data_IF_597613046817
#
_entry.id   IF_597613046817
#
_cell.length_a   1.000
_cell.length_b   1.000
_cell.length_c   1.000
_cell.angle_alpha   90.00
_cell.angle_beta   90.00
_cell.angle_gamma   90.00
#
_symmetry.space_group_name_H-M   'P 1'
#
loop_
_entity.id
_entity.type
_entity.pdbx_description
1 polymer ?
#
# COMPACT_ATOMS: atom_id res chain seq x y z
N UNK A 1 -3.90 23.95 12.36
CA UNK A 1 -3.05 23.35 11.02
C UNK A 1 -3.53 22.20 10.85
N UNK A 2 -4.29 22.04 9.50
CA UNK A 2 -4.90 21.13 8.90
C UNK A 2 -4.20 19.36 8.61
N UNK A 3 -4.74 18.61 9.26
CA UNK A 3 -4.17 17.08 9.17
C UNK A 3 -4.95 16.82 7.77
N UNK A 4 -4.23 16.73 6.89
CA UNK A 4 -4.06 16.18 5.67
C UNK A 4 -4.25 14.92 5.63
N UNK A 5 -5.35 14.08 5.33
CA UNK A 5 -5.23 12.78 5.44
C UNK A 5 -4.86 12.64 3.79
N UNK A 6 -3.82 12.09 3.97
CA UNK A 6 -3.13 11.59 2.86
C UNK A 6 -3.78 10.07 2.45
N UNK A 7 -4.62 10.05 1.70
CA UNK A 7 -5.12 8.50 0.94
C UNK A 7 -4.66 8.77 -0.66
N UNK A 8 -4.95 9.83 -0.92
CA UNK A 8 -4.18 9.63 -2.31
C UNK A 8 -3.04 11.22 -2.08
N UNK A 9 -2.62 11.23 -3.77
CA UNK A 9 -1.83 11.98 -3.80
C UNK A 9 -2.50 13.44 -4.00
N UNK A 10 -2.52 14.39 -2.78
CA UNK A 10 -3.91 15.18 -2.89
C UNK A 10 -3.97 15.84 -4.36
N UNK A 11 -5.27 16.29 -4.44
CA UNK A 11 -5.34 17.12 -6.10
C UNK A 11 -4.70 18.26 -5.87
N UNK A 12 -4.41 19.04 -4.57
CA UNK A 12 -3.83 20.34 -4.86
C UNK A 12 -2.37 19.79 -4.96
N UNK A 13 -1.22 18.83 -4.42
CA UNK A 13 0.33 18.67 -4.70
C UNK A 13 0.29 18.00 -6.19
N UNK A 14 -0.29 17.57 -6.51
CA UNK A 14 -0.83 17.09 -8.03
C UNK A 14 -0.83 18.17 -8.77
N UNK A 15 -1.59 18.74 -8.88
CA UNK A 15 -1.90 20.50 -9.35
C UNK A 15 -1.04 21.28 -9.54
N UNK A 16 -0.22 21.46 -8.05
CA UNK A 16 0.90 22.08 -8.00
C UNK A 16 2.37 21.52 -8.84
N UNK A 17 2.27 20.43 -8.80
CA UNK A 17 3.83 19.69 -9.22
C UNK A 17 3.62 19.76 -10.89
N UNK A 18 2.33 19.61 -11.55
CA UNK A 18 2.12 20.31 -12.80
C UNK A 18 2.01 21.32 -13.47
N UNK A 19 1.64 22.38 -12.84
CA UNK A 19 1.89 23.53 -12.62
C UNK A 19 3.27 24.51 -12.32
N UNK A 20 3.96 23.26 -11.93
CA UNK A 20 5.89 23.91 -11.53
C UNK A 20 5.84 24.77 -10.79
N UNK A 21 4.86 25.02 -9.22
CA UNK A 21 4.77 26.07 -8.47
C UNK A 21 5.85 25.71 -7.37
N UNK A 22 6.39 24.11 -7.01
CA UNK A 22 7.33 23.99 -6.38
C UNK A 22 8.52 24.06 -6.80
N UNK A 23 9.17 24.89 -5.62
CA UNK A 23 10.83 24.59 -5.20
C UNK A 23 11.10 23.20 -5.34
N UNK A 24 12.61 22.68 -5.64
CA UNK A 24 13.25 21.83 -5.53
C UNK A 24 13.17 21.11 -3.57
N UNK A 25 13.38 22.06 -3.02
CA UNK A 25 13.12 21.95 -1.59
C UNK A 25 11.61 21.20 -0.81
N UNK A 26 10.99 22.18 -1.45
CA UNK A 26 9.20 22.06 -1.55
C UNK A 26 9.06 20.70 -1.98
N UNK A 27 9.70 20.06 -3.30
CA UNK A 27 9.69 18.89 -3.71
C UNK A 27 10.01 17.53 -2.71
N UNK A 28 11.26 17.85 -1.84
CA UNK A 28 12.15 17.15 -0.75
C UNK A 28 11.08 16.88 0.32
N UNK A 29 10.32 17.96 0.64
CA UNK A 29 9.91 17.54 1.58
C UNK A 29 8.59 17.11 1.50
N UNK A 30 8.02 17.24 0.56
CA UNK A 30 6.59 16.27 0.13
C UNK A 30 7.13 15.09 -0.06
N UNK A 31 7.72 15.32 -0.61
CA UNK A 31 8.82 13.42 -1.29
C UNK A 31 9.48 12.76 0.55
N UNK A 32 9.86 13.37 1.53
CA UNK A 32 9.81 12.58 2.79
C UNK A 32 9.01 12.45 3.67
N UNK A 33 7.69 13.18 3.37
CA UNK A 33 6.68 13.06 3.97
C UNK A 33 5.65 11.91 3.22
N UNK A 34 6.19 11.72 1.89
CA UNK A 34 5.17 10.75 1.09
C UNK A 34 6.17 9.29 1.92
N UNK A 35 7.34 9.27 1.91
CA UNK A 35 8.47 8.17 2.20
C UNK A 35 7.87 8.08 3.81
N UNK A 36 7.85 8.68 4.46
CA UNK A 36 7.46 8.08 6.02
C UNK A 36 6.69 7.58 5.68
N UNK A 37 5.10 8.12 5.49
CA UNK A 37 3.40 7.46 5.62
C UNK A 37 3.64 5.89 4.62
N UNK A 38 4.70 5.99 3.43
CA UNK A 38 4.48 4.67 3.04
C UNK A 38 5.21 3.64 4.13
N UNK A 39 5.80 4.04 4.84
CA UNK A 39 6.75 3.41 5.74
C UNK A 39 5.84 2.84 6.75
N UNK A 40 4.96 4.10 6.99
CA UNK A 40 3.86 3.43 7.95
C UNK A 40 2.93 2.87 7.77
N UNK A 41 2.32 2.97 6.43
CA UNK A 41 1.60 1.85 5.50
C UNK A 41 2.00 0.66 6.01
N UNK A 42 3.50 0.50 5.07
CA UNK A 42 3.64 -0.44 5.11
C UNK A 42 4.12 -1.75 6.24
N UNK A 43 3.96 -0.99 7.74
CA UNK A 43 4.15 -1.68 8.62
C UNK A 43 2.84 -1.77 9.06
N UNK A 44 1.94 -0.59 9.11
CA UNK A 44 0.49 -1.21 9.18
C UNK A 44 -0.01 -2.45 8.35
N UNK A 45 -0.19 -2.65 7.37
CA UNK A 45 -0.29 -3.35 6.66
C UNK A 45 0.61 -4.96 6.70
N UNK A 46 2.04 -5.03 7.26
CA UNK A 46 1.94 -6.05 7.77
C UNK A 46 1.49 -6.81 9.11
N UNK A 47 1.43 -5.80 10.11
CA UNK A 47 0.65 -5.75 10.96
C UNK A 47 -0.57 -6.72 10.73
N UNK A 48 -1.48 -6.26 10.04
CA UNK A 48 -2.61 -6.82 9.63
C UNK A 48 -2.97 -8.21 9.47
N UNK A 49 -1.43 -8.46 8.31
CA UNK A 49 -1.20 -9.59 7.54
C UNK A 49 -1.15 -10.66 8.51
N UNK A 50 -0.01 -10.54 9.84
CA UNK A 50 0.12 -11.35 10.74
C UNK A 50 -0.60 -11.48 11.54
N UNK A 51 -1.69 -10.69 11.90
CA UNK A 51 -2.66 -10.85 12.79
C UNK A 51 -3.70 -11.78 12.24
N UNK A 52 -4.05 -11.45 11.05
CA UNK A 52 -5.14 -11.56 9.94
C UNK A 52 -4.57 -13.71 9.58
N UNK A 53 -3.29 -13.74 9.32
CA UNK A 53 -2.80 -15.41 9.56
C UNK A 53 -2.56 -16.00 10.85
N UNK A 54 -2.12 -15.25 11.66
CA UNK A 54 -2.26 -15.75 13.39
C UNK A 54 -4.23 -16.21 13.46
N UNK A 55 -5.22 -15.34 13.42
CA UNK A 55 -6.11 -15.97 13.22
C UNK A 55 -7.00 -16.90 12.30
N UNK A 56 -6.38 -17.17 11.29
CA UNK A 56 -6.57 -17.85 10.75
C UNK A 56 -6.49 -19.74 10.69
N UNK A 57 -4.63 -19.09 10.81
CA UNK A 57 -4.01 -20.53 11.23
C UNK A 57 -4.47 -21.30 12.54
N UNK A 58 -4.84 -20.15 13.58
CA UNK A 58 -5.20 -20.48 15.09
C UNK A 58 -6.55 -21.07 15.24
N UNK A 59 -7.21 -20.68 14.47
CA UNK A 59 -8.83 -20.95 14.99
C UNK A 59 -9.50 -21.45 13.76
N UNK A 60 -8.97 -20.73 12.18
CA UNK A 60 -9.97 -21.01 10.82
C UNK A 60 -9.58 -22.00 10.78
N UNK A 61 -8.34 -22.90 10.45
CA UNK A 61 -7.98 -23.94 9.66
C UNK A 61 -8.78 -25.29 11.09
N UNK A 62 -8.25 -25.49 12.17
CA UNK A 62 -8.91 -26.18 12.71
C UNK A 62 -10.27 -26.40 12.87
N UNK A 63 -10.66 -25.44 13.18
CA UNK A 63 -12.38 -25.06 13.11
C UNK A 63 -12.91 -25.92 11.60
N UNK A 64 -12.43 -25.10 9.93
CA UNK A 64 -12.86 -26.21 8.96
C UNK A 64 -12.45 -27.53 9.07
N UNK A 65 -11.39 -28.13 9.41
CA UNK A 65 -10.88 -29.58 9.58
C UNK A 65 -11.94 -30.68 10.71
N UNK A 66 -12.53 -29.78 11.79
CA UNK A 66 -13.00 -30.57 12.76
C UNK A 66 -14.60 -30.70 12.12
N UNK A 67 -14.87 -30.02 11.05
CA UNK A 67 -16.27 -29.71 10.60
C UNK A 67 -16.82 -30.38 9.39
N UNK A 68 -15.27 -30.62 8.56
CA UNK A 68 -15.77 -31.03 7.42
C UNK A 68 -14.35 -32.32 7.00
N UNK A 69 -13.87 -32.79 7.89
CA UNK A 69 -12.58 -33.70 7.69
C UNK A 69 -11.64 -32.90 6.90
N UNK A 70 -10.36 -33.90 6.95
CA UNK A 70 -9.23 -33.28 6.25
C UNK A 70 -8.94 -33.08 4.90
N UNK A 71 -9.52 -34.49 3.71
CA UNK A 71 -9.55 -34.38 2.93
C UNK A 71 -10.15 -33.29 1.95
N UNK A 72 -11.48 -32.90 3.17
CA UNK A 72 -12.60 -32.08 2.44
C UNK A 72 -11.60 -30.58 2.64
N UNK A 73 -11.46 -30.69 3.89
CA UNK A 73 -10.77 -29.02 3.77
C UNK A 73 -9.88 -28.43 3.34
N UNK A 74 -9.55 -29.99 2.53
CA UNK A 74 -7.88 -29.24 2.26
C UNK A 74 -7.91 -28.46 0.90
N UNK A 75 -9.00 -28.86 0.06
CA UNK A 75 -9.26 -27.72 -1.26
C UNK A 75 -9.59 -26.69 -0.69
N UNK A 76 -10.80 -26.64 -0.05
CA UNK A 76 -11.06 -25.25 0.79
C UNK A 76 -10.15 -24.25 1.19
N UNK A 77 -9.24 -24.72 2.08
CA UNK A 77 -8.37 -24.00 2.98
C UNK A 77 -7.21 -23.66 1.91
N UNK A 78 -7.05 -24.22 0.88
CA UNK A 78 -5.96 -23.70 0.09
C UNK A 78 -6.98 -22.23 -1.32
N UNK A 79 -8.07 -23.03 -1.82
CA UNK A 79 -8.97 -21.74 -2.27
C UNK A 79 -9.12 -20.37 -1.36
N UNK A 80 -9.30 -20.67 -0.05
CA UNK A 80 -9.09 -19.45 0.92
C UNK A 80 -7.76 -18.61 1.00
N UNK A 81 -6.50 -19.32 1.06
CA UNK A 81 -5.56 -19.11 0.85
C UNK A 81 -5.27 -18.37 -0.62
N UNK A 82 -5.73 -18.63 -1.36
CA UNK A 82 -5.36 -18.00 -2.92
C UNK A 82 -6.29 -16.73 -2.75
N UNK A 83 -7.51 -16.92 -2.23
CA UNK A 83 -8.28 -15.56 -2.76
C UNK A 83 -7.97 -14.35 -1.21
N UNK A 84 -7.61 -14.90 -0.04
CA UNK A 84 -6.70 -14.16 0.39
C UNK A 84 -5.77 -13.26 0.12
N UNK A 85 -4.71 -14.28 -0.77
CA UNK A 85 -3.52 -13.47 -1.65
C UNK A 85 -3.45 -12.67 -2.42
N UNK A 86 -4.82 -13.06 -3.10
CA UNK A 86 -5.36 -12.18 -4.17
C UNK A 86 -6.04 -10.71 -3.56
N UNK A 87 -6.37 -10.85 -2.51
CA UNK A 87 -7.09 -9.79 -1.71
C UNK A 87 -6.10 -8.54 -1.21
N UNK A 88 -4.58 -9.16 -0.42
CA UNK A 88 -3.82 -8.43 0.14
C UNK A 88 -3.29 -7.72 -1.01
N UNK A 89 -2.89 -8.50 -2.44
CA UNK A 89 -2.12 -7.80 -3.62
C UNK A 89 -2.51 -6.95 -4.00
N UNK A 90 -3.90 -6.79 -4.00
CA UNK A 90 -4.99 -5.68 -4.19
C UNK A 90 -4.90 -4.62 -3.45
N UNK A 91 -5.18 -5.25 -1.85
CA UNK A 91 -4.99 -4.21 -1.19
C UNK A 91 -3.59 -3.37 -0.69
N UNK A 92 -2.59 -3.75 -0.83
CA UNK A 92 -0.87 -3.76 -0.75
C UNK A 92 -1.28 -2.46 -2.45
N UNK A 93 -1.52 -2.97 -3.01
CA UNK A 93 -1.23 -2.04 -5.02
C UNK A 93 -2.07 -0.75 -4.33
N UNK A 94 -3.31 -0.65 -4.00
CA UNK A 94 -4.50 0.51 -3.78
C UNK A 94 -3.66 1.30 -2.31
N UNK A 95 -3.35 0.92 -1.85
CA UNK A 95 -2.37 1.76 -0.22
C UNK A 95 -1.40 2.00 -0.59
N UNK A 96 -0.19 1.41 -1.19
CA UNK A 96 0.25 2.17 -1.74
C UNK A 96 1.50 2.13 -2.99
N UNK A 97 1.43 1.24 -3.74
CA UNK A 97 1.52 0.75 -5.08
C UNK A 97 1.01 2.13 -5.87
N UNK A 98 -0.20 2.58 -5.69
CA UNK A 98 -0.90 3.49 -6.66
C UNK A 98 -0.03 5.03 -6.49
N UNK A 99 -0.37 5.10 -4.77
CA UNK A 99 0.48 6.51 -4.75
C UNK A 99 2.17 6.36 -5.21
N UNK A 100 2.89 5.50 -5.06
CA UNK A 100 4.29 5.40 -5.62
C UNK A 100 3.90 5.79 -7.14
N UNK A 101 3.25 5.13 -7.79
CA UNK A 101 3.20 5.19 -9.11
C UNK A 101 2.90 6.60 -9.89
N UNK A 102 1.75 7.32 -9.63
CA UNK A 102 1.19 8.36 -9.14
C UNK A 102 2.44 9.41 -9.23
N UNK A 103 2.93 9.67 -8.00
CA UNK A 103 3.96 10.51 -7.71
C UNK A 103 5.09 10.08 -8.60
N UNK A 104 6.09 9.00 -8.98
CA UNK A 104 7.04 9.15 -9.78
C UNK A 104 6.80 9.24 -11.39
N UNK A 105 5.19 9.12 -11.90
CA UNK A 105 4.83 9.35 -13.39
C UNK A 105 5.33 10.96 -12.76
N UNK A 106 4.42 11.70 -12.22
CA UNK A 106 4.34 13.14 -12.14
C UNK A 106 5.72 13.76 -11.91
N UNK A 107 6.60 13.37 -11.28
CA UNK A 107 7.98 14.19 -10.90
C UNK A 107 8.76 13.44 -12.30
N UNK A 108 8.70 12.30 -12.76
CA UNK A 108 9.43 12.16 -14.37
C UNK A 108 8.97 13.65 -15.20
N UNK A 109 7.77 13.13 -15.49
CA UNK A 109 7.00 14.55 -16.77
C UNK A 109 7.54 15.37 -16.37
N UNK A 110 7.17 16.39 -14.82
CA UNK A 110 7.44 17.96 -14.73
C UNK A 110 9.10 18.19 -14.21
N UNK A 111 9.16 17.15 -13.70
CA UNK A 111 10.49 17.90 -12.80
C UNK A 111 11.95 16.69 -13.25
N UNK A 112 12.05 16.55 -14.50
CA UNK A 112 12.87 15.21 -15.20
C UNK A 112 14.65 15.45 -14.06
N UNK A 113 14.41 16.74 -14.08
CA UNK A 113 16.02 16.81 -13.58
C UNK A 113 16.42 16.29 -12.35
N UNK A 114 15.47 15.98 -11.71
CA UNK A 114 15.42 15.80 -9.87
C UNK A 114 14.86 14.43 -9.78
N UNK A 115 14.34 13.58 -10.84
CA UNK A 115 12.95 12.81 -10.89
C UNK A 115 14.26 11.36 -10.11
N UNK A 116 15.36 11.19 -10.55
CA UNK A 116 15.93 9.87 -9.55
C UNK A 116 16.70 10.38 -8.17
N UNK A 117 16.59 11.41 -8.33
CA UNK A 117 16.79 11.85 -6.50
C UNK A 117 15.66 11.48 -5.66
N UNK A 118 14.59 11.68 -6.60
CA UNK A 118 12.91 12.07 -5.54
C UNK A 118 11.90 11.07 -6.14
N UNK A 119 12.75 9.86 -6.64
CA UNK A 119 11.40 9.00 -7.11
C UNK A 119 11.61 7.62 -5.96
N UNK A 120 9.81 7.71 -5.57
CA UNK A 120 9.52 6.61 -4.74
C UNK A 120 9.84 5.38 -4.56
#
# INVERSE_FOLDING_TARGET
MAVIHILTLSSEVARGIEERRYSEGQIAEIYESYKKDEHSKKKGFWIAMILVAALFLGYGIPVVVKSIGLPEAFPLIVSIFVFIGIVWVLTWYFTIGAIKLKWNRLIKEYYPVIYEKYRL
#
